data_IF_693565478046
#
_entry.id   IF_693565478046
#
_cell.length_a   1.000
_cell.length_b   1.000
_cell.length_c   1.000
_cell.angle_alpha   90.00
_cell.angle_beta   90.00
_cell.angle_gamma   90.00
#
_symmetry.space_group_name_H-M   'P 1'
#
loop_
_entity.id
_entity.type
_entity.pdbx_description
1 polymer ?
#
# COMPACT_ATOMS: atom_id res chain seq x y z
N UNK A 1 -22.04 -20.30 26.34
CA UNK A 1 -21.68 -20.75 25.37
C UNK A 1 -22.51 -20.66 23.85
N UNK A 2 -23.38 -19.88 23.67
CA UNK A 2 -23.86 -19.80 22.67
C UNK A 2 -24.44 -18.01 22.09
N UNK A 3 -23.04 -17.45 21.44
CA UNK A 3 -23.11 -16.29 20.95
C UNK A 3 -22.10 -16.34 19.81
N UNK A 4 -21.82 -17.23 19.44
CA UNK A 4 -20.57 -17.19 18.04
C UNK A 4 -21.74 -16.71 17.09
N UNK A 5 -22.44 -16.02 17.02
CA UNK A 5 -23.31 -15.72 15.94
C UNK A 5 -22.21 -15.44 14.53
N UNK A 6 -22.19 -16.26 13.97
CA UNK A 6 -21.09 -16.06 11.94
C UNK A 6 -20.83 -14.38 12.28
N UNK A 7 -20.06 -13.87 12.92
CA UNK A 7 -19.68 -12.99 12.38
C UNK A 7 -19.63 -12.42 10.58
N UNK A 8 -20.63 -12.08 10.22
CA UNK A 8 -20.84 -11.75 8.83
C UNK A 8 -19.98 -10.79 8.10
N UNK A 9 -18.68 -10.73 7.70
CA UNK A 9 -18.11 -9.83 7.12
C UNK A 9 -18.61 -9.46 5.68
N UNK A 10 -19.38 -7.35 5.78
CA UNK A 10 -19.85 -7.31 4.98
C UNK A 10 -18.67 -7.16 3.31
N UNK A 11 -19.19 -8.15 2.71
CA UNK A 11 -18.24 -8.80 1.27
C UNK A 11 -18.05 -6.97 0.91
N UNK A 12 -18.74 -6.26 0.18
CA UNK A 12 -18.83 -4.96 -0.44
C UNK A 12 -17.71 -4.18 0.26
N UNK A 13 -17.94 -4.25 1.78
CA UNK A 13 -17.04 -2.97 2.49
C UNK A 13 -15.58 -3.54 2.11
N UNK A 14 -15.41 -5.19 2.42
CA UNK A 14 -14.27 -5.84 2.19
C UNK A 14 -13.46 -5.37 1.06
N UNK A 15 -14.44 -5.28 -0.40
CA UNK A 15 -14.18 -5.26 -1.64
C UNK A 15 -13.76 -3.62 -2.00
N UNK A 16 -14.36 -3.12 -1.54
CA UNK A 16 -13.82 -1.55 -1.29
C UNK A 16 -12.86 -0.83 -0.66
N UNK A 17 -12.43 -1.77 0.01
CA UNK A 17 -11.31 -1.45 0.70
C UNK A 17 -10.14 -2.03 0.08
N UNK A 18 -10.43 -3.24 -0.43
CA UNK A 18 -9.11 -3.75 -1.31
C UNK A 18 -8.84 -3.30 -2.55
N UNK A 19 -10.32 -2.58 -3.48
CA UNK A 19 -9.98 -1.83 -4.37
C UNK A 19 -9.40 -0.39 -4.21
N UNK A 20 -9.50 0.07 -3.00
CA UNK A 20 -8.56 1.29 -2.48
C UNK A 20 -7.25 0.77 -2.43
N UNK A 21 -6.78 -0.24 -1.92
CA UNK A 21 -5.50 -0.46 -1.79
C UNK A 21 -4.45 -0.97 -3.36
N UNK A 22 -5.99 -1.34 -4.15
CA UNK A 22 -5.36 -1.50 -5.52
C UNK A 22 -5.20 -0.48 -6.25
N UNK A 23 -5.78 0.80 -6.00
CA UNK A 23 -5.22 2.25 -6.47
C UNK A 23 -4.25 2.80 -6.10
N UNK A 24 -4.40 2.49 -4.62
CA UNK A 24 -2.97 3.03 -4.06
C UNK A 24 -1.56 2.48 -4.43
N UNK A 25 -1.70 1.60 -5.03
CA UNK A 25 -0.63 0.73 -5.33
C UNK A 25 -0.13 1.25 -7.12
N UNK A 26 -1.64 1.52 -7.67
CA UNK A 26 -1.36 1.82 -8.65
C UNK A 26 -0.50 2.84 -8.98
N UNK A 27 -1.48 3.99 -8.43
CA UNK A 27 -0.23 5.37 -8.15
C UNK A 27 1.50 5.11 -7.66
N UNK A 28 1.62 4.69 -6.51
CA UNK A 28 2.76 4.17 -6.02
C UNK A 28 3.46 3.51 -7.59
N UNK A 29 3.12 3.14 -8.41
CA UNK A 29 3.79 1.91 -9.16
C UNK A 29 4.04 2.66 -10.88
N UNK A 30 2.67 4.04 -11.06
CA UNK A 30 2.75 4.36 -12.32
C UNK A 30 4.16 5.16 -12.52
N UNK A 31 5.21 5.57 -11.61
CA UNK A 31 6.41 5.47 -11.65
C UNK A 31 7.20 4.82 -13.02
N UNK A 32 6.58 3.47 -12.37
CA UNK A 32 8.04 2.43 -12.62
C UNK A 32 7.66 2.34 -14.28
N UNK A 33 6.45 2.85 -15.12
CA UNK A 33 6.44 2.87 -16.48
C UNK A 33 6.60 4.22 -16.79
N UNK A 34 5.93 5.61 -16.65
CA UNK A 34 6.14 6.71 -16.63
C UNK A 34 7.78 6.93 -17.24
N UNK A 35 9.06 6.58 -15.75
CA UNK A 35 10.26 6.53 -16.25
C UNK A 35 10.62 6.16 -17.43
N UNK A 36 10.36 4.95 -17.93
CA UNK A 36 11.01 3.96 -18.85
C UNK A 36 10.61 5.13 -20.30
N UNK A 37 9.36 5.88 -20.36
CA UNK A 37 9.50 7.17 -21.15
C UNK A 37 10.15 8.36 -20.95
N UNK A 38 10.33 9.29 -20.41
CA UNK A 38 10.96 9.88 -19.62
C UNK A 38 12.26 9.49 -20.01
N UNK A 39 13.26 8.23 -19.73
CA UNK A 39 14.49 7.90 -19.60
C UNK A 39 14.83 7.89 -21.70
N UNK A 40 14.11 7.52 -22.00
CA UNK A 40 13.81 7.63 -23.61
C UNK A 40 14.48 9.03 -23.91
N UNK A 41 13.08 10.10 -23.76
CA UNK A 41 13.14 11.28 -24.16
C UNK A 41 14.20 12.64 -23.33
N UNK A 42 14.44 11.79 -22.30
CA UNK A 42 15.93 13.13 -21.40
C UNK A 42 17.27 12.46 -21.81
N UNK A 43 17.03 11.43 -22.13
CA UNK A 43 18.59 10.54 -21.98
C UNK A 43 18.90 10.13 -21.01
N UNK A 44 18.74 10.15 -19.80
CA UNK A 44 18.68 9.90 -18.46
C UNK A 44 19.47 9.05 -18.55
N UNK A 45 21.07 9.70 -17.66
CA UNK A 45 21.80 8.08 -17.14
C UNK A 45 21.20 7.18 -16.66
N UNK A 46 21.97 5.99 -16.28
CA UNK A 46 21.14 4.74 -15.01
C UNK A 46 21.35 5.37 -13.91
N UNK A 47 22.41 6.39 -13.49
CA UNK A 47 22.60 7.02 -11.80
C UNK A 47 20.93 7.80 -11.61
N UNK A 48 20.69 8.26 -12.48
CA UNK A 48 19.53 9.50 -12.33
C UNK A 48 18.13 8.69 -12.62
N UNK A 49 18.01 7.33 -13.47
CA UNK A 49 16.69 7.08 -13.08
C UNK A 49 17.00 6.38 -11.74
N UNK A 50 18.01 5.68 -11.86
CA UNK A 50 17.67 5.44 -10.13
C UNK A 50 18.05 6.26 -9.01
N UNK A 51 17.90 7.21 -9.14
CA UNK A 51 18.04 7.97 -8.30
C UNK A 51 16.63 8.37 -8.00
N UNK A 52 16.01 8.76 -9.19
CA UNK A 52 14.78 9.41 -8.70
C UNK A 52 13.86 7.63 -8.17
N UNK A 53 13.78 6.90 -8.78
CA UNK A 53 13.49 5.37 -8.05
C UNK A 53 13.48 5.22 -6.57
N UNK A 54 14.86 5.49 -6.34
CA UNK A 54 15.50 5.35 -4.86
C UNK A 54 15.13 6.71 -4.13
N UNK A 55 15.13 7.61 -4.31
CA UNK A 55 14.28 8.48 -3.77
C UNK A 55 13.15 8.32 -2.61
N UNK A 56 12.12 7.18 -3.46
CA UNK A 56 10.72 6.69 -2.28
C UNK A 56 11.38 5.91 -1.52
N UNK A 57 12.55 4.90 -1.67
CA UNK A 57 13.12 3.99 -0.77
C UNK A 57 13.61 4.34 0.10
N UNK A 58 14.43 5.75 0.36
CA UNK A 58 14.88 6.64 0.94
C UNK A 58 14.01 7.50 2.06
N UNK A 59 12.99 7.83 1.18
CA UNK A 59 11.96 8.19 2.49
C UNK A 59 11.42 7.27 3.28
N UNK A 60 11.35 6.10 2.78
CA UNK A 60 10.47 5.16 3.02
C UNK A 60 10.12 4.54 5.10
N UNK A 61 11.50 4.50 5.34
CA UNK A 61 11.85 4.25 6.77
C UNK A 61 10.84 5.63 7.72
N UNK A 62 11.49 6.59 6.99
CA UNK A 62 10.74 8.44 7.93
C UNK A 62 9.77 8.54 7.46
N UNK A 63 8.93 8.02 6.68
CA UNK A 63 7.34 8.13 6.34
C UNK A 63 7.03 7.02 7.29
N UNK A 64 7.33 5.91 7.29
CA UNK A 64 6.80 4.72 8.59
C UNK A 64 6.78 4.87 9.86
N UNK A 65 8.20 5.68 10.50
CA UNK A 65 8.44 6.50 11.33
C UNK A 65 7.22 7.20 12.30
N UNK A 66 7.14 8.45 10.92
CA UNK A 66 6.44 9.55 11.44
C UNK A 66 5.30 9.28 11.37
N UNK A 67 4.58 8.97 10.36
CA UNK A 67 3.13 8.66 10.37
C UNK A 67 2.54 7.58 11.30
N UNK A 68 3.33 6.54 11.35
CA UNK A 68 2.80 5.85 12.75
C UNK A 68 2.77 6.13 13.60
N UNK A 69 4.06 7.46 14.37
CA UNK A 69 3.78 8.13 15.78
C UNK A 69 2.42 8.99 15.22
N UNK A 70 2.15 9.71 14.12
CA UNK A 70 0.75 10.41 14.26
C UNK A 70 -0.22 9.70 14.04
N UNK A 71 -0.25 8.68 13.86
CA UNK A 71 -1.22 7.94 13.92
C UNK A 71 -1.88 7.22 15.07
N UNK A 72 -1.11 7.20 15.84
CA UNK A 72 -1.31 6.49 17.76
C UNK A 72 -1.92 8.34 18.20
N UNK A 73 -1.27 9.18 17.86
CA UNK A 73 -1.62 10.30 18.14
C UNK A 73 -3.65 11.16 17.81
N UNK A 74 -3.77 11.13 16.30
CA UNK A 74 -4.63 11.45 15.74
C UNK A 74 -5.98 10.96 15.54
N UNK A 75 -5.47 9.37 15.39
CA UNK A 75 -5.86 8.21 15.16
C UNK A 75 -5.67 7.88 13.42
N UNK A 76 -6.09 6.44 13.24
CA UNK A 76 -5.55 6.00 12.03
C UNK A 76 -6.17 5.94 10.24
N UNK A 77 -7.30 6.36 11.02
CA UNK A 77 -8.39 7.30 9.71
C UNK A 77 -8.05 8.04 9.06
N UNK A 78 -7.52 9.55 10.00
CA UNK A 78 -6.93 10.89 9.62
C UNK A 78 -5.80 10.37 9.26
N UNK A 79 -4.95 9.55 9.30
CA UNK A 79 -3.62 9.43 9.08
C UNK A 79 -4.02 9.05 7.45
N UNK A 80 -4.53 7.76 7.41
CA UNK A 80 -4.67 7.49 6.21
C UNK A 80 -4.95 8.25 5.20
N UNK A 81 -5.76 9.31 5.51
CA UNK A 81 -6.18 10.06 4.41
C UNK A 81 -5.40 11.13 3.88
N UNK A 82 -4.89 11.55 5.57
CA UNK A 82 -3.54 12.64 5.28
C UNK A 82 -2.27 12.00 3.97
N UNK A 83 -1.66 10.88 4.38
CA UNK A 83 -0.85 10.38 3.71
C UNK A 83 -1.69 9.42 2.12
N UNK A 84 -2.78 9.69 2.03
CA UNK A 84 -3.24 9.74 0.65
C UNK A 84 -3.17 10.82 -0.20
N UNK A 85 -3.40 12.25 0.73
CA UNK A 85 -3.30 13.34 -0.01
C UNK A 85 -2.09 13.61 -0.40
N UNK A 86 -1.19 13.73 0.83
CA UNK A 86 0.47 13.79 0.36
C UNK A 86 1.16 12.51 -0.75
N UNK A 87 0.57 11.46 -1.16
CA UNK A 87 0.91 11.02 -1.85
C UNK A 87 0.42 11.32 -3.59
N UNK A 88 -0.59 11.60 -3.36
CA UNK A 88 -1.21 11.66 -4.26
C UNK A 88 -1.03 13.88 -4.98
N UNK A 89 -0.88 14.46 -4.15
CA UNK A 89 -0.72 15.76 -4.19
C UNK A 89 0.96 15.61 -5.07
N UNK A 90 1.71 14.81 -4.84
CA UNK A 90 3.21 14.58 -4.91
C UNK A 90 3.15 14.06 -6.73
N UNK A 91 1.90 13.34 -6.79
CA UNK A 91 1.90 12.42 -8.33
C UNK A 91 1.61 13.30 -8.82
N UNK A 92 0.17 14.22 -8.62
CA UNK A 92 0.19 15.55 -9.59
C UNK A 92 1.32 16.16 -9.87
N UNK A 93 1.52 16.30 -9.09
CA UNK A 93 3.08 17.65 -8.87
C UNK A 93 3.99 17.43 -10.14
N UNK A 94 4.23 16.05 -10.06
CA UNK A 94 4.86 15.38 -11.29
C UNK A 94 4.22 15.68 -12.54
N UNK A 95 2.91 15.52 -12.87
CA UNK A 95 2.91 16.04 -14.57
C UNK A 95 2.90 17.48 -14.64
N UNK A 96 3.58 18.30 -13.75
CA UNK A 96 3.68 19.51 -14.00
C UNK A 96 5.60 19.98 -13.94
N UNK A 97 6.48 18.94 -14.49
CA UNK A 97 7.81 18.46 -14.22
C UNK A 97 8.45 19.35 -15.27
N UNK A 98 9.20 20.29 -15.56
CA UNK A 98 10.09 20.76 -16.35
C UNK A 98 10.56 19.82 -17.65
N UNK A 99 11.04 20.13 -18.66
CA UNK A 99 11.82 19.48 -19.59
C UNK A 99 13.03 18.98 -18.80
N UNK A 100 14.01 18.16 -18.69
CA UNK A 100 15.01 17.79 -17.96
C UNK A 100 14.74 17.59 -16.27
N UNK A 101 13.89 18.01 -15.91
CA UNK A 101 13.70 18.41 -14.54
C UNK A 101 13.10 16.93 -13.33
N UNK A 102 14.87 16.10 -13.80
CA UNK A 102 14.72 14.53 -12.80
C UNK A 102 14.76 15.30 -11.69
N UNK A 103 15.55 16.58 -11.18
CA UNK A 103 15.83 16.59 -9.33
C UNK A 103 14.31 16.93 -9.04
N UNK A 104 13.37 17.35 -9.94
CA UNK A 104 12.60 17.96 -9.27
C UNK A 104 11.48 16.58 -9.17
N UNK A 105 11.45 15.36 -10.33
CA UNK A 105 10.82 13.93 -10.05
C UNK A 105 11.75 13.49 -8.47
N UNK A 106 12.86 13.55 -8.61
CA UNK A 106 13.29 13.08 -6.93
C UNK A 106 12.66 13.52 -5.70
N UNK A 107 12.71 14.30 -5.86
CA UNK A 107 11.83 15.24 -4.46
C UNK A 107 10.13 14.92 -4.67
N UNK A 108 9.51 15.13 -5.65
CA UNK A 108 8.20 14.56 -5.62
C UNK A 108 8.19 13.36 -5.77
N UNK A 109 9.57 12.26 -6.27
CA UNK A 109 9.00 10.61 -5.56
C UNK A 109 9.30 10.60 -4.37
N UNK A 110 10.26 11.18 -3.59
CA UNK A 110 10.72 11.47 -1.75
C UNK A 110 9.66 11.38 -1.14
N UNK A 111 8.41 12.86 -1.50
CA UNK A 111 7.04 13.32 -1.09
C UNK A 111 6.28 11.80 -1.69
N UNK A 112 6.16 11.24 -2.52
CA UNK A 112 5.09 9.71 -2.66
C UNK A 112 5.67 8.65 -1.49
N UNK A 113 7.26 8.33 -1.55
CA UNK A 113 7.46 7.12 -0.75
C UNK A 113 7.30 7.65 0.80
N UNK A 114 6.86 8.85 0.99
CA UNK A 114 7.47 9.22 2.61
C UNK A 114 5.37 8.61 2.89
N UNK A 115 4.59 9.40 1.85
CA UNK A 115 2.86 8.89 2.40
C UNK A 115 3.20 7.72 2.02
N UNK A 116 2.89 6.96 1.05
CA UNK A 116 2.89 5.71 0.71
C UNK A 116 3.49 4.55 1.42
N UNK A 117 4.03 4.78 2.53
CA UNK A 117 4.76 3.78 3.58
C UNK A 117 4.09 4.34 5.05
N UNK A 118 3.76 5.62 5.03
CA UNK A 118 3.23 5.50 5.98
C UNK A 118 1.85 4.98 5.88
N UNK A 119 0.76 4.98 4.63
CA UNK A 119 -0.26 4.43 4.50
C UNK A 119 -0.30 2.56 4.94
N UNK A 120 1.10 2.28 4.05
CA UNK A 120 0.71 0.43 4.60
C UNK A 120 1.17 0.65 6.25
N UNK A 121 1.76 1.15 6.89
CA UNK A 121 2.07 0.85 7.90
C UNK A 121 0.64 1.06 9.26
N UNK A 122 -0.42 1.81 8.47
CA UNK A 122 -1.73 1.65 9.33
C UNK A 122 -2.35 1.20 8.77
N UNK A 123 -2.30 0.86 7.42
CA UNK A 123 -3.45 -0.18 6.55
C UNK A 123 -3.24 -1.48 7.04
N UNK A 124 -2.27 -1.90 7.17
CA UNK A 124 -2.12 -3.45 7.83
C UNK A 124 -2.79 -3.76 9.44
N UNK A 125 -2.58 -2.67 10.13
CA UNK A 125 -3.01 -3.20 11.37
C UNK A 125 -4.57 -2.85 11.17
N UNK A 126 -4.94 -1.98 10.72
CA UNK A 126 -6.76 -2.08 10.15
C UNK A 126 -7.44 -3.03 9.52
N UNK A 127 -6.05 -3.65 8.91
CA UNK A 127 -6.63 -5.03 8.31
C UNK A 127 -6.97 -5.99 9.20
N UNK A 128 -5.91 -6.10 9.66
CA UNK A 128 -5.96 -7.15 10.97
C UNK A 128 -6.88 -6.88 12.17
N UNK A 129 -7.12 -6.08 12.29
CA UNK A 129 -8.36 -5.50 13.37
C UNK A 129 -9.81 -6.47 12.86
N UNK A 130 -10.04 -5.79 11.91
CA UNK A 130 -11.50 -6.30 11.14
C UNK A 130 -11.33 -7.89 10.70
N UNK A 131 -10.31 -8.18 10.51
CA UNK A 131 -10.33 -10.09 10.29
C UNK A 131 -10.53 -10.50 11.22
N UNK A 132 -11.52 -11.69 11.45
CA UNK A 132 -11.60 -13.28 12.09
C UNK A 132 -9.78 -13.80 11.83
N UNK A 133 -9.97 -14.46 13.54
CA UNK A 133 -8.81 -14.98 13.70
C UNK A 133 -8.82 -16.36 12.34
N UNK A 134 -9.76 -16.98 11.86
CA UNK A 134 -9.73 -17.85 11.72
C UNK A 134 -9.46 -17.56 9.94
N UNK A 135 -9.80 -16.51 9.28
CA UNK A 135 -9.54 -16.14 8.31
C UNK A 135 -8.21 -15.20 7.67
N UNK A 136 -7.28 -14.61 8.87
CA UNK A 136 -6.33 -14.21 9.22
C UNK A 136 -5.20 -14.46 8.02
N UNK A 137 -5.25 -15.42 7.34
CA UNK A 137 -4.38 -16.11 5.99
C UNK A 137 -4.94 -15.53 4.77
N UNK A 138 -6.20 -16.04 4.41
CA UNK A 138 -6.91 -15.53 3.35
C UNK A 138 -6.93 -14.09 3.16
N UNK A 139 -7.75 -13.71 3.90
CA UNK A 139 -7.94 -12.13 3.96
C UNK A 139 -6.83 -11.22 3.42
N UNK A 140 -5.47 -11.34 4.30
CA UNK A 140 -4.78 -10.14 3.85
C UNK A 140 -3.77 -10.74 2.42
N UNK A 141 -4.09 -12.05 2.37
CA UNK A 141 -3.35 -13.04 1.02
C UNK A 141 -3.84 -12.04 -0.54
N UNK A 142 -5.43 -12.40 -0.08
CA UNK A 142 -6.28 -11.19 -1.43
C UNK A 142 -6.00 -9.98 -1.52
N UNK A 143 -6.13 -9.51 -0.13
CA UNK A 143 -5.40 -8.04 -0.53
C UNK A 143 -4.39 -7.84 -1.01
N UNK A 144 -2.86 -8.22 -0.46
CA UNK A 144 -2.05 -8.59 -1.17
C UNK A 144 -1.61 -8.63 -2.70
N UNK A 145 -2.91 -9.06 -3.28
CA UNK A 145 -2.78 -9.58 -4.65
C UNK A 145 -3.86 -8.47 -5.41
N UNK A 146 -3.69 -7.76 -4.96
CA UNK A 146 -4.13 -6.15 -5.64
C UNK A 146 -3.29 -5.44 -6.12
N UNK A 147 -1.80 -5.85 -5.33
CA UNK A 147 -0.73 -5.14 -5.68
C UNK A 147 -0.11 -5.08 -7.42
N UNK A 148 -0.06 -7.15 -7.61
CA UNK A 148 0.04 -6.79 -9.47
C UNK A 148 -1.27 -6.59 -9.95
N UNK A 149 -2.35 -6.64 -9.40
CA UNK A 149 -2.97 -6.02 -10.15
C UNK A 149 -3.38 -4.29 -10.41
N UNK A 150 -2.75 -3.44 -9.54
CA UNK A 150 -2.31 -2.29 -9.74
C UNK A 150 -1.55 -1.93 -10.94
N UNK A 151 -0.40 -3.01 -10.77
CA UNK A 151 0.49 -2.52 -11.65
C UNK A 151 0.08 -2.66 -13.02
N UNK A 152 -0.64 -4.07 -13.69
CA UNK A 152 -1.14 -4.17 -14.70
C UNK A 152 -1.95 -3.21 -15.04
N UNK A 153 -2.79 -2.16 -14.30
CA UNK A 153 -3.55 -1.36 -14.83
C UNK A 153 -2.65 -0.21 -14.95
N UNK A 154 -1.34 0.06 -14.41
CA UNK A 154 -0.44 1.04 -14.62
C UNK A 154 0.39 0.44 -16.23
N UNK A 155 0.43 -0.62 -16.26
CA UNK A 155 1.21 -1.14 -17.35
C UNK A 155 -0.02 -1.09 -18.59
N UNK A 156 -0.82 -1.11 -18.54
CA UNK A 156 -2.36 -0.95 -19.78
C UNK A 156 -2.25 0.33 -20.24
N UNK A 157 -1.79 1.28 -19.03
CA UNK A 157 -1.53 2.61 -19.31
C UNK A 157 -0.74 3.00 -19.85
N UNK A 158 0.18 2.80 -19.75
CA UNK A 158 1.33 2.97 -20.22
C UNK A 158 1.95 2.08 -21.90
N UNK A 159 1.14 1.32 -22.13
CA UNK A 159 0.99 0.39 -23.17
C UNK A 159 0.07 1.13 -24.25
N UNK A 160 -0.89 1.83 -23.81
CA UNK A 160 -1.84 2.18 -24.67
C UNK A 160 -2.45 3.62 -24.84
N UNK A 161 -2.27 4.02 -23.91
CA UNK A 161 -2.47 5.17 -23.29
C UNK A 161 -1.71 6.38 -23.81
N UNK A 162 -0.45 6.57 -23.19
CA UNK A 162 0.71 7.10 -23.08
C UNK A 162 1.22 7.89 -24.79
N UNK A 163 0.73 7.07 -26.08
CA UNK A 163 0.83 7.49 -27.17
C UNK A 163 -0.24 8.33 -27.59
N UNK A 164 -1.29 8.47 -26.67
CA UNK A 164 -2.01 9.72 -26.91
C UNK A 164 -2.28 10.91 -25.85
N UNK A 165 -1.70 10.49 -24.82
CA UNK A 165 -1.84 11.78 -23.34
C UNK A 165 -0.25 12.63 -23.30
N UNK A 166 0.64 11.23 -23.36
CA UNK A 166 2.06 11.65 -23.49
C UNK A 166 2.47 11.29 -21.41
N UNK A 167 3.48 11.00 -21.31
CA UNK A 167 3.65 10.68 -20.07
C UNK A 167 2.86 11.73 -19.08
N UNK A 168 3.21 13.29 -19.31
CA UNK A 168 2.23 13.95 -18.24
C UNK A 168 1.02 13.55 -17.91
N UNK A 169 0.47 13.43 -19.07
CA UNK A 169 -1.34 12.55 -19.08
C UNK A 169 -1.09 11.51 -18.41
N UNK A 170 -0.20 11.17 -18.06
CA UNK A 170 -0.43 9.52 -17.16
C UNK A 170 -0.95 9.78 -16.11
N UNK A 171 0.65 11.16 -15.64
CA UNK A 171 0.06 11.40 -13.92
C UNK A 171 -0.71 12.32 -13.50
N UNK A 172 -1.36 12.86 -14.47
CA UNK A 172 -2.76 13.29 -14.54
C UNK A 172 -3.91 12.04 -14.64
N UNK A 173 -3.98 11.63 -15.08
CA UNK A 173 -4.71 10.60 -14.84
C UNK A 173 -4.48 9.52 -13.44
N UNK A 174 -3.46 9.37 -13.41
CA UNK A 174 -3.32 9.05 -12.15
C UNK A 174 -3.98 9.63 -10.98
N UNK A 175 -3.99 10.94 -10.83
CA UNK A 175 -5.20 11.12 -9.86
C UNK A 175 -6.36 11.12 -9.76
N UNK A 176 -7.11 10.40 -10.84
CA UNK A 176 -8.46 9.94 -10.86
C UNK A 176 -8.62 8.14 -9.60
N UNK A 177 -7.57 7.42 -9.79
CA UNK A 177 -7.61 6.49 -8.65
C UNK A 177 -7.63 6.91 -7.54
N UNK A 178 -6.57 7.69 -7.60
CA UNK A 178 -6.07 8.29 -5.88
C UNK A 178 -7.26 9.26 -5.03
N UNK A 179 -8.10 9.76 -6.30
CA UNK A 179 -9.18 10.65 -5.65
C UNK A 179 -10.79 9.80 -5.35
N UNK A 180 -10.41 8.55 -5.85
CA UNK A 180 -11.17 7.98 -5.42
C UNK A 180 -11.32 6.46 -4.02
N UNK A 181 -9.65 6.82 -4.23
CA UNK A 181 -9.05 5.75 -3.27
C UNK A 181 -9.42 6.41 -1.80
N UNK A 182 -9.37 7.96 -2.25
CA UNK A 182 -9.57 8.58 -0.75
C UNK A 182 -11.18 9.01 -0.99
N UNK A 183 -12.19 9.03 -1.69
CA UNK A 183 -13.46 8.81 -1.06
C UNK A 183 -13.70 7.50 -0.44
N UNK A 184 -13.19 6.10 -1.11
CA UNK A 184 -13.76 4.88 0.08
C UNK A 184 -13.34 4.90 1.55
N UNK A 185 -12.00 5.77 1.59
CA UNK A 185 -11.48 5.88 2.84
C UNK A 185 -11.94 6.76 3.67
N UNK A 186 -12.63 7.29 2.77
CA UNK A 186 -13.29 8.48 3.79
C UNK A 186 -14.77 8.25 4.66
N UNK A 187 -15.06 7.01 3.97
CA UNK A 187 -16.38 6.21 4.48
C UNK A 187 -15.79 5.26 5.56
N UNK A 188 -14.73 4.87 6.03
CA UNK A 188 -14.44 3.74 6.58
C UNK A 188 -14.25 4.51 8.03
N UNK A 189 -14.47 3.86 9.25
CA UNK A 189 -14.89 4.60 10.49
C UNK A 189 -13.79 4.87 10.98
N UNK A 190 -13.17 4.99 12.28
CA UNK A 190 -12.15 4.79 13.20
C UNK A 190 -11.61 3.94 13.61
N UNK A 191 -10.82 3.33 14.02
CA UNK A 191 -10.68 2.01 14.31
C UNK A 191 -11.51 1.84 15.98
N UNK A 192 -11.90 0.81 16.01
CA UNK A 192 -12.50 0.76 17.19
C UNK A 192 -11.25 0.46 18.47
N UNK A 193 -10.09 -0.64 18.54
CA UNK A 193 -9.40 -0.13 19.39
C UNK A 193 -8.47 1.17 19.78
N UNK A 194 -8.61 1.88 18.82
CA UNK A 194 -7.82 3.14 19.12
C UNK A 194 -9.17 4.31 19.46
N UNK A 195 -9.90 3.84 19.47
CA UNK A 195 -11.42 4.56 19.66
C UNK A 195 -11.53 4.63 21.47
N UNK A 196 -11.37 2.98 21.88
CA UNK A 196 -11.26 2.70 22.94
C UNK A 196 -10.25 3.21 23.94
N UNK A 197 -9.13 3.37 23.15
CA UNK A 197 -8.21 3.64 23.83
C UNK A 197 -8.19 4.94 24.55
N UNK A 198 -8.39 5.71 23.63
CA UNK A 198 -8.49 7.08 23.81
C UNK A 198 -10.08 7.63 24.68
N UNK A 199 -10.51 6.53 25.03
CA UNK A 199 -12.01 6.86 25.77
C UNK A 199 -13.74 7.21 25.01
N UNK A 200 -13.37 7.29 23.90
CA UNK A 200 -14.26 7.37 22.91
C UNK A 200 -14.97 6.21 22.65
N UNK A 201 -16.16 5.06 23.83
CA UNK A 201 -16.46 4.24 24.02
C UNK A 201 -17.62 4.03 22.76
N UNK A 202 -18.32 5.41 22.44
CA UNK A 202 -19.61 5.08 22.31
C UNK A 202 -19.36 5.55 20.29
N UNK A 203 -18.21 5.97 19.76
CA UNK A 203 -18.23 5.96 18.67
C UNK A 203 -17.14 4.84 18.60
N UNK A 204 -16.35 4.29 19.57
CA UNK A 204 -15.70 2.45 19.44
C UNK A 204 -17.17 1.57 19.18
N UNK A 205 -18.22 1.66 20.15
CA UNK A 205 -19.17 0.91 19.78
C UNK A 205 -20.14 1.45 18.36
N UNK A 206 -20.00 2.12 17.60
CA UNK A 206 -20.28 2.68 16.53
C UNK A 206 -19.56 2.04 15.37
N UNK A 207 -18.38 2.07 15.27
CA UNK A 207 -17.01 1.58 14.63
C UNK A 207 -17.34 -0.47 14.89
N UNK A 208 -17.58 -0.60 15.98
CA UNK A 208 -17.82 -2.43 15.78
C UNK A 208 -19.17 -2.81 14.98
N UNK A 209 -20.02 -1.69 15.11
CA UNK A 209 -21.66 -2.23 14.30
C UNK A 209 -21.49 -2.12 13.12
N UNK A 210 -20.41 -0.96 12.73
CA UNK A 210 -20.31 -0.95 11.31
C UNK A 210 -19.36 -1.95 10.28
N UNK A 211 -18.92 -1.99 11.33
CA UNK A 211 -17.73 -3.46 11.11
C UNK A 211 -18.39 -4.68 11.56
N UNK A 212 -19.13 -5.17 11.49
CA UNK A 212 -19.94 -6.27 12.27
C UNK A 212 -21.24 -6.18 11.57
N UNK A 213 -21.95 -4.85 10.81
CA UNK A 213 -23.20 -5.15 10.31
C UNK A 213 -24.54 -5.38 11.35
N UNK A 214 -24.26 -5.26 12.43
CA UNK A 214 -25.03 -5.60 14.00
C UNK A 214 -25.75 -3.86 14.42
N UNK A 215 -26.61 -3.62 15.20
CA UNK A 215 -27.03 -2.47 15.66
C UNK A 215 -25.81 -2.63 16.85
N UNK A 216 -25.49 -1.03 16.99
CA UNK A 216 -24.74 -0.71 18.02
C UNK A 216 -25.13 -0.96 19.52
N UNK A 217 -26.40 -1.06 19.54
CA UNK A 217 -27.02 -1.15 21.41
C UNK A 217 -26.78 -2.64 21.40
N UNK A 218 -26.70 -3.92 20.43
CA UNK A 218 -25.90 -4.87 20.40
C UNK A 218 -24.39 -5.51 21.30
N UNK A 219 -23.91 -4.02 21.31
CA UNK A 219 -22.57 -4.41 20.93
C UNK A 219 -22.28 -3.97 22.37
N UNK A 220 -21.27 -4.89 23.05
CA UNK A 220 -20.66 -4.46 24.40
C UNK A 220 -19.23 -3.88 24.33
N UNK A 221 -18.98 -2.85 24.84
CA UNK A 221 -17.73 -2.36 24.88
C UNK A 221 -16.61 -2.45 26.35
N UNK A 222 -15.67 -2.91 26.39
CA UNK A 222 -15.15 -3.18 27.67
C UNK A 222 -15.29 -1.66 28.24
N UNK A 223 -15.89 -1.81 29.76
CA UNK A 223 -15.83 -0.01 29.96
C UNK A 223 -14.56 0.18 31.15
N UNK A 224 -13.74 -0.94 31.21
CA UNK A 224 -12.45 -0.64 31.27
C UNK A 224 -11.13 -0.67 30.60
N UNK A 225 -10.66 0.81 29.76
CA UNK A 225 -9.64 0.95 29.44
C UNK A 225 -8.20 0.31 29.94
N UNK A 226 -7.40 -0.54 29.99
CA UNK A 226 -6.50 -0.74 30.64
C UNK A 226 -4.72 0.16 29.89
N UNK A 227 -4.49 0.58 31.03
CA UNK A 227 -3.91 1.88 30.58
C UNK A 227 -2.87 0.95 30.15
N UNK A 228 -2.41 1.58 28.56
CA UNK A 228 -1.29 0.92 27.71
C UNK A 228 -0.10 0.96 28.06
N UNK A 229 0.58 0.10 28.54
CA UNK A 229 2.33 0.45 29.29
C UNK A 229 2.82 1.11 28.04
N UNK A 230 3.59 2.31 28.30
CA UNK A 230 4.02 2.79 26.94
C UNK A 230 5.66 1.86 27.00
N UNK A 231 5.09 1.22 25.55
CA UNK A 231 6.00 0.22 25.49
C UNK A 231 8.06 1.43 24.57
N UNK A 232 8.65 1.04 25.26
CA UNK A 232 9.61 1.90 24.99
C UNK A 232 10.60 1.15 23.81
N UNK A 233 11.07 1.63 22.65
CA UNK A 233 11.91 1.11 21.23
C UNK A 233 12.96 0.54 22.30
N UNK A 234 13.11 0.62 23.46
CA UNK A 234 14.15 -0.28 24.11
C UNK A 234 14.13 -1.67 24.39
N UNK A 235 12.61 -1.98 24.31
CA UNK A 235 12.30 -3.34 25.17
C UNK A 235 12.02 -4.14 23.46
N UNK A 236 12.10 -3.82 22.42
CA UNK A 236 12.59 -4.36 21.08
C UNK A 236 13.67 -5.40 21.19
N UNK A 237 14.67 -5.20 21.49
CA UNK A 237 16.28 -5.44 21.99
C UNK A 237 16.15 -7.00 23.39
N UNK A 238 15.27 -6.43 23.35
CA UNK A 238 15.17 -7.95 24.40
C UNK A 238 14.81 -9.06 23.18
N UNK A 239 14.14 -8.91 22.33
CA UNK A 239 14.00 -10.06 21.09
C UNK A 239 14.68 -9.84 20.23
N UNK A 240 16.54 -10.30 20.30
CA UNK A 240 16.96 -10.16 18.80
C UNK A 240 16.45 -10.90 17.78
N UNK A 241 16.00 -12.19 17.91
CA UNK A 241 15.43 -13.00 16.96
C UNK A 241 14.16 -12.43 16.03
N UNK A 242 13.79 -12.10 16.90
CA UNK A 242 12.42 -11.56 16.02
C UNK A 242 12.94 -10.16 15.03
N UNK A 243 13.74 -9.35 16.25
CA UNK A 243 13.95 -8.55 14.98
C UNK A 243 14.95 -8.61 14.04
N UNK A 244 15.90 -9.60 14.17
CA UNK A 244 16.58 -9.42 12.64
C UNK A 244 15.54 -10.36 11.60
N UNK A 245 14.42 -11.23 12.16
CA UNK A 245 13.68 -11.82 11.64
C UNK A 245 13.78 -10.85 10.69
N UNK A 246 12.48 -9.97 11.68
CA UNK A 246 12.25 -8.90 10.79
C UNK A 246 12.81 -7.92 10.04
N UNK A 247 14.05 -7.48 10.19
CA UNK A 247 15.12 -6.74 9.08
C UNK A 247 15.81 -7.68 7.51
N UNK A 248 15.50 -8.93 7.87
CA UNK A 248 16.26 -10.04 7.09
C UNK A 248 15.07 -9.82 5.83
N UNK A 249 13.73 -10.02 6.18
CA UNK A 249 12.05 -9.95 6.06
C UNK A 249 12.21 -8.51 5.02
N UNK A 250 12.17 -7.48 6.22
CA UNK A 250 12.54 -6.10 5.12
C UNK A 250 13.40 -6.05 3.66
N UNK A 251 14.44 -6.49 3.94
CA UNK A 251 15.74 -6.45 3.36
C UNK A 251 15.49 -7.16 1.90
N UNK A 252 14.52 -8.54 2.15
CA UNK A 252 14.62 -9.49 1.06
C UNK A 252 13.24 -8.45 -0.04
N UNK A 253 12.31 -7.99 1.17
CA UNK A 253 11.18 -7.32 -0.08
C UNK A 253 11.81 -6.01 -0.59
N UNK A 254 12.27 -4.94 0.07
CA UNK A 254 13.27 -3.90 -0.87
C UNK A 254 14.02 -4.59 -2.13
N UNK A 255 14.62 -5.43 -2.08
CA UNK A 255 14.88 -6.22 -3.04
C UNK A 255 14.23 -6.38 -4.14
N UNK A 256 13.29 -7.24 -3.52
CA UNK A 256 11.73 -7.50 -5.01
C UNK A 256 10.72 -5.97 -4.88
N UNK A 257 11.00 -5.24 -4.39
CA UNK A 257 10.18 -3.74 -4.73
C UNK A 257 11.26 -2.81 -5.56
N UNK A 258 12.65 -2.80 -5.38
CA UNK A 258 13.17 -2.23 -6.28
C UNK A 258 13.49 -2.93 -7.48
N UNK A 259 13.16 -4.32 -7.73
CA UNK A 259 13.15 -4.94 -9.40
C UNK A 259 12.03 -4.10 -9.91
N UNK A 260 10.81 -4.99 -9.22
CA UNK A 260 9.69 -4.16 -9.91
C UNK A 260 9.08 -3.07 -10.17
N UNK A 261 9.81 -1.57 -9.11
CA UNK A 261 9.56 -0.45 -9.59
C UNK A 261 10.67 -0.24 -10.85
N UNK A 262 12.11 -1.18 -11.10
CA UNK A 262 12.83 -1.05 -12.46
C UNK A 262 12.87 -1.64 -13.90
N UNK A 263 12.17 -2.76 -13.08
CA UNK A 263 11.97 -3.75 -14.53
C UNK A 263 11.33 -3.31 -15.91
N UNK A 264 10.35 -2.39 -15.58
CA UNK A 264 10.08 -1.59 -17.14
C UNK A 264 11.42 -0.99 -17.62
N UNK A 265 12.06 0.08 -16.76
CA UNK A 265 13.33 0.91 -17.46
C UNK A 265 14.24 0.13 -18.01
N UNK A 266 14.45 -1.34 -16.88
CA UNK A 266 15.64 -2.25 -16.97
C UNK A 266 15.38 -2.89 -18.68
N UNK A 267 14.28 -3.20 -19.22
CA UNK A 267 13.64 -4.05 -20.51
C UNK A 267 14.06 -3.07 -21.45
N UNK A 268 13.48 -1.62 -21.00
CA UNK A 268 14.00 -0.74 -22.22
C UNK A 268 15.53 -0.24 -22.88
N UNK A 269 16.41 -0.39 -21.44
CA UNK A 269 17.45 -0.16 -21.58
C UNK A 269 18.47 -1.56 -22.18
N UNK A 270 18.14 -2.23 -21.35
CA UNK A 270 18.80 -3.73 -22.19
C UNK A 270 18.41 -4.39 -22.71
N UNK A 271 16.90 -4.86 -23.15
CA UNK A 271 16.56 -5.14 -23.89
C UNK A 271 16.51 -4.31 -25.37
N UNK A 272 16.60 -3.13 -25.46
CA UNK A 272 16.48 -2.09 -26.34
C UNK A 272 15.06 -1.99 -26.79
N UNK A 273 13.58 -2.88 -25.99
CA UNK A 273 12.26 -2.70 -26.55
C UNK A 273 11.63 -1.47 -26.18
N UNK A 274 10.96 -1.30 -27.05
CA UNK A 274 10.13 0.22 -27.06
C UNK A 274 9.32 0.13 -25.57
N UNK A 275 9.21 1.25 -24.81
CA UNK A 275 8.11 1.07 -23.95
C UNK A 275 6.88 0.89 -23.48
N UNK A 276 6.51 1.03 -24.66
CA UNK A 276 5.54 0.48 -24.41
C UNK A 276 5.14 -0.67 -24.42
N UNK A 277 5.81 -2.01 -25.61
CA UNK A 277 6.33 -3.28 -25.77
C UNK A 277 7.14 -3.66 -24.23
N UNK A 278 7.87 -3.07 -23.60
CA UNK A 278 8.18 -3.04 -22.01
C UNK A 278 6.93 -3.30 -21.06
N UNK A 279 6.27 -2.31 -21.07
CA UNK A 279 4.81 -2.11 -20.44
C UNK A 279 4.14 -3.70 -20.58
N UNK A 280 4.13 -3.86 -21.95
CA UNK A 280 3.03 -5.25 -22.20
C UNK A 280 3.48 -6.14 -21.47
N UNK A 281 4.89 -6.59 -21.77
CA UNK A 281 5.59 -7.70 -21.47
C UNK A 281 5.14 -7.83 -19.49
N UNK A 282 4.96 -6.77 -19.12
CA UNK A 282 5.00 -6.62 -17.28
C UNK A 282 3.39 -7.54 -17.27
N UNK A 283 2.64 -7.32 -18.28
CA UNK A 283 1.26 -7.59 -17.87
C UNK A 283 1.36 -9.09 -17.79
N UNK A 284 1.78 -10.02 -18.65
CA UNK A 284 2.21 -11.03 -18.41
C UNK A 284 2.91 -11.89 -17.29
N UNK A 285 3.91 -10.90 -16.54
CA UNK A 285 4.43 -11.17 -15.31
C UNK A 285 3.54 -10.66 -14.25
N UNK A 286 3.26 -9.80 -14.88
CA UNK A 286 1.66 -9.53 -13.19
C UNK A 286 0.53 -10.64 -12.97
N UNK A 287 0.03 -11.21 -14.18
CA UNK A 287 -0.78 -12.17 -14.24
C UNK A 287 0.47 -13.44 -13.52
N UNK A 288 1.25 -13.57 -13.67
CA UNK A 288 2.38 -14.95 -12.77
C UNK A 288 2.50 -14.81 -11.23
N UNK A 289 2.67 -13.63 -10.59
CA UNK A 289 2.32 -13.04 -9.92
C UNK A 289 1.32 -13.17 -9.13
N UNK A 290 0.11 -12.63 -9.80
CA UNK A 290 -1.30 -13.03 -9.34
C UNK A 290 -1.42 -14.58 -8.69
N UNK A 291 -1.39 -15.22 -9.80
CA UNK A 291 -1.48 -16.89 -9.66
C UNK A 291 -0.63 -17.35 -8.70
N UNK A 292 0.37 -16.80 -8.66
CA UNK A 292 1.61 -17.57 -7.46
C UNK A 292 1.04 -16.68 -5.95
N UNK A 293 0.73 -15.72 -6.03
CA UNK A 293 0.34 -15.76 -4.83
C UNK A 293 -1.19 -15.91 -4.41
N UNK A 294 -1.92 -15.91 -5.11
CA UNK A 294 -3.31 -17.01 -4.71
C UNK A 294 -2.81 -18.42 -4.32
N UNK A 295 -2.50 -18.92 -5.29
CA UNK A 295 -1.56 -20.77 -4.67
C UNK A 295 -1.22 -20.77 -3.44
N UNK A 296 -0.03 -19.34 -3.47
CA UNK A 296 0.61 -19.81 -1.54
C UNK A 296 -0.44 -18.99 -0.73
N UNK A 297 -1.51 -18.37 -0.82
CA UNK A 297 -2.24 -17.94 0.31
C UNK A 297 -3.32 -19.29 0.41
N UNK A 298 -3.86 -19.91 -0.53
CA UNK A 298 -4.19 -21.27 -0.40
C UNK A 298 -3.51 -22.51 0.51
N UNK A 299 -2.09 -22.64 -0.16
CA UNK A 299 -1.32 -23.46 0.29
C UNK A 299 -1.22 -23.08 2.25
N UNK A 300 -0.66 -21.94 2.20
CA UNK A 300 -0.49 -21.65 3.91
C UNK A 300 -1.99 -21.79 4.80
N UNK A 301 -3.12 -21.56 4.13
CA UNK A 301 -4.18 -22.62 4.96
C UNK A 301 -4.09 -24.30 5.06
N UNK A 302 -4.01 -24.32 4.18
CA UNK A 302 -3.88 -26.16 4.00
C UNK A 302 -3.09 -26.84 4.36
N UNK A 303 -2.08 -26.21 4.32
CA UNK A 303 -0.39 -27.02 5.02
C UNK A 303 0.07 -26.37 6.06
N UNK A 304 0.04 -25.07 6.64
CA UNK A 304 0.43 -24.61 7.59
C UNK A 304 1.42 -23.16 7.08
N UNK A 305 1.61 -22.37 8.38
CA UNK A 305 2.23 -21.23 7.45
C UNK A 305 3.98 -21.33 7.49
N UNK A 306 4.37 -22.36 8.45
CA UNK A 306 5.70 -22.79 8.14
C UNK A 306 6.59 -23.17 7.49
N UNK A 307 5.88 -23.98 6.23
CA UNK A 307 6.21 -24.73 4.46
C UNK A 307 6.18 -23.67 3.72
N UNK A 308 5.30 -22.84 3.64
CA UNK A 308 5.25 -21.69 2.44
C UNK A 308 6.54 -20.56 2.90
N UNK A 309 6.49 -20.23 3.82
CA UNK A 309 7.47 -19.22 4.14
C UNK A 309 8.94 -19.43 4.34
N UNK A 310 9.12 -20.95 4.52
CA UNK A 310 10.93 -21.45 4.15
C UNK A 310 10.90 -21.79 3.13
#
# INVERSE_FOLDING_TARGET
MEQQKKLTINRGRCAAATIGDMLDYFDFLLMAFVLAFIVKDWHLTYGQSAAILLSSGVSAPLGSLIWGWVADKIGRRKVIIATILNFSIATGLMALTPDNGWIFLVVCRFLVGFGVTGLYTVDIAVVQEFVPASRRGWIPGVTTTMLPAGFILGAVLGQYLEAYVGWRGLFAIGLLPAGMSLLIRAWVPELAHWLIRVGRLEEARQSLAWALTVDPKEIQVPAVVRPVEKVVWRELFKYPRSVAAGCLTGLSGTGITGFVLWQVTLFVMVLHVNPAEASGLVIWLSHGQIVGRFFCSWLSDAIGRRIPIG
#
